data_IF_287627249757
#
_entry.id   IF_287627249757
#
_cell.length_a   1.000
_cell.length_b   1.000
_cell.length_c   1.000
_cell.angle_alpha   90.00
_cell.angle_beta   90.00
_cell.angle_gamma   90.00
#
_symmetry.space_group_name_H-M   'P 1'
#
loop_
_entity.id
_entity.type
_entity.pdbx_description
1 polymer ?
#
# COMPACT_ATOMS: atom_id res chain seq x y z
N UNK A 1 -6.30 4.34 -3.50
CA UNK A 1 -7.75 4.82 -3.19
C UNK A 1 -6.82 6.95 -2.59
N UNK A 2 -7.96 7.57 -2.73
CA UNK A 2 -8.10 9.17 -2.14
C UNK A 2 -9.52 9.15 -1.06
N UNK A 3 -8.99 9.93 0.07
CA UNK A 3 -10.02 10.49 0.62
C UNK A 3 -10.84 11.76 1.16
N UNK A 4 -11.57 12.34 0.31
CA UNK A 4 -12.03 13.37 0.68
C UNK A 4 -13.41 13.72 1.41
N UNK A 5 -13.33 14.20 2.63
CA UNK A 5 -14.86 14.08 2.71
C UNK A 5 -15.35 12.90 3.21
N UNK A 6 -15.14 11.84 3.34
CA UNK A 6 -15.52 10.60 4.33
C UNK A 6 -15.45 9.67 3.05
N UNK A 7 -15.08 10.30 1.68
CA UNK A 7 -15.75 9.86 0.46
C UNK A 7 -14.47 9.09 -0.46
N UNK A 8 -14.26 8.06 -0.72
CA UNK A 8 -13.35 7.55 -1.75
C UNK A 8 -13.18 7.89 -3.16
N UNK A 9 -12.05 8.28 -3.65
CA UNK A 9 -11.93 8.75 -5.13
C UNK A 9 -10.58 7.69 -5.64
N UNK A 10 -10.92 8.12 -7.00
CA UNK A 10 -9.89 7.07 -7.70
C UNK A 10 -8.34 8.12 -8.48
N UNK A 11 -8.71 9.33 -7.98
CA UNK A 11 -8.04 10.25 -9.05
C UNK A 11 -7.70 11.22 -7.64
N UNK A 12 -6.27 11.44 -7.96
CA UNK A 12 -5.51 13.06 -6.09
C UNK A 12 -6.42 14.24 -6.81
N UNK A 13 -7.20 14.52 -7.66
CA UNK A 13 -8.00 15.46 -7.65
C UNK A 13 -8.91 15.70 -7.30
N UNK A 14 -9.41 14.58 -6.89
CA UNK A 14 -10.81 13.90 -5.71
C UNK A 14 -11.52 14.21 -7.09
N UNK A 15 -11.99 14.02 -8.05
CA UNK A 15 -12.83 14.15 -9.17
C UNK A 15 -13.79 12.71 -9.76
N UNK A 16 -13.12 11.65 -9.51
CA UNK A 16 -13.79 10.22 -9.96
C UNK A 16 -13.99 9.92 -8.66
N UNK A 17 -14.89 10.36 -8.07
CA UNK A 17 -15.63 9.47 -7.07
C UNK A 17 -15.80 7.95 -7.40
N UNK A 18 -15.19 7.08 -6.36
CA UNK A 18 -15.95 5.60 -5.93
C UNK A 18 -16.99 5.56 -5.27
N UNK A 19 -18.42 5.05 -5.90
CA UNK A 19 -19.63 4.07 -5.23
C UNK A 19 -19.31 3.84 -3.92
N UNK A 20 -18.57 2.98 -3.78
CA UNK A 20 -18.74 1.95 -2.67
C UNK A 20 -18.13 2.56 -1.28
N UNK A 21 -18.28 2.66 -0.17
CA UNK A 21 -17.64 2.98 0.80
C UNK A 21 -16.34 2.97 1.12
N UNK A 22 -15.27 3.87 1.61
CA UNK A 22 -13.58 3.53 1.44
C UNK A 22 -13.32 2.17 2.28
N UNK A 23 -14.00 1.86 3.52
CA UNK A 23 -14.00 0.82 3.85
C UNK A 23 -14.07 -0.44 3.45
N UNK A 24 -15.25 -0.75 2.49
CA UNK A 24 -15.54 -1.90 1.55
C UNK A 24 -14.87 -1.71 0.66
N UNK A 25 -14.38 -0.73 0.26
CA UNK A 25 -13.15 -0.49 -0.95
C UNK A 25 -11.77 -1.38 -0.53
N UNK A 26 -11.48 -0.62 1.00
CA UNK A 26 -10.81 -1.04 1.48
C UNK A 26 -10.03 -3.02 1.33
N UNK A 27 -11.23 -3.08 2.59
CA UNK A 27 -11.78 -4.21 2.39
C UNK A 27 -11.71 -5.59 1.48
N UNK A 28 -11.91 -4.86 0.16
CA UNK A 28 -11.99 -5.40 -1.13
C UNK A 28 -10.75 -5.73 -2.01
N UNK A 29 -9.83 -4.94 -1.64
CA UNK A 29 -8.20 -4.68 -1.81
C UNK A 29 -7.82 -5.77 -1.25
N UNK A 30 -7.96 -5.95 0.28
CA UNK A 30 -7.54 -7.11 0.87
C UNK A 30 -7.45 -8.37 0.96
N UNK A 31 -9.25 -8.94 0.45
CA UNK A 31 -9.91 -9.86 0.01
C UNK A 31 -9.30 -10.32 -1.37
N UNK A 32 -8.80 -9.76 -2.14
CA UNK A 32 -8.44 -10.27 -3.67
C UNK A 32 -6.58 -9.59 -3.73
N UNK A 33 -5.87 -10.07 -2.50
CA UNK A 33 -4.40 -10.09 -2.83
C UNK A 33 -3.73 -9.56 -2.93
N UNK A 34 -4.62 -7.53 -2.74
CA UNK A 34 -3.49 -6.81 -2.99
C UNK A 34 -2.29 -6.71 -1.53
N UNK A 35 -1.29 -6.41 -2.12
CA UNK A 35 0.02 -6.37 -0.95
C UNK A 35 -0.02 -5.63 0.16
N UNK A 36 -0.70 -4.41 -0.36
CA UNK A 36 -0.72 -3.07 0.38
C UNK A 36 -1.93 -2.18 -0.22
N UNK A 37 -2.34 -1.25 0.52
CA UNK A 37 -3.26 -0.32 0.48
C UNK A 37 -2.88 1.20 0.83
N UNK A 38 -2.39 1.71 -0.65
CA UNK A 38 -2.34 3.53 -0.63
C UNK A 38 -3.56 4.26 -0.24
N UNK A 39 -3.47 5.01 0.42
CA UNK A 39 -4.73 6.27 0.98
C UNK A 39 -3.77 7.56 0.90
N UNK A 40 -4.34 8.19 0.13
CA UNK A 40 -4.24 9.61 -0.16
C UNK A 40 -4.91 10.46 0.53
N UNK A 41 -5.18 11.27 1.61
CA UNK A 41 -5.94 12.11 2.19
C UNK A 41 -5.93 13.38 1.58
N UNK A 42 -7.08 13.78 0.96
CA UNK A 42 -7.11 15.09 0.02
C UNK A 42 -8.00 16.37 1.00
N UNK A 43 -7.68 16.12 2.14
CA UNK A 43 -8.60 17.39 3.21
C UNK A 43 -8.27 18.26 2.75
N UNK A 44 -9.28 19.51 3.11
CA UNK A 44 -9.01 20.98 2.39
C UNK A 44 -8.86 21.70 3.94
N UNK A 45 -9.14 21.09 5.12
CA UNK A 45 -8.97 21.96 6.48
C UNK A 45 -8.92 20.82 7.42
N UNK A 46 -8.36 21.00 8.80
CA UNK A 46 -8.42 20.10 9.84
C UNK A 46 -9.68 19.26 9.91
N UNK A 47 -10.66 20.15 9.85
CA UNK A 47 -11.85 19.50 10.65
C UNK A 47 -12.40 17.93 9.70
N UNK A 48 -12.07 18.18 8.12
CA UNK A 48 -12.15 17.58 7.12
C UNK A 48 -11.17 16.58 7.44
N UNK A 49 -9.70 16.73 7.63
CA UNK A 49 -8.78 15.74 7.92
C UNK A 49 -9.17 14.95 8.68
N UNK A 50 -9.47 15.56 10.31
CA UNK A 50 -10.11 14.59 11.14
C UNK A 50 -10.76 13.46 11.13
N UNK A 51 -12.35 13.86 10.18
CA UNK A 51 -12.87 13.20 9.87
C UNK A 51 -12.45 11.71 8.41
N UNK A 52 -11.84 12.33 8.05
CA UNK A 52 -10.93 11.32 6.78
C UNK A 52 -9.40 10.74 7.47
N UNK A 53 -9.21 11.28 9.12
CA UNK A 53 -8.77 10.60 9.52
C UNK A 53 -9.12 9.14 10.36
N UNK A 54 -10.29 8.88 10.61
CA UNK A 54 -11.26 8.04 11.68
C UNK A 54 -11.84 7.48 10.47
N UNK A 55 -12.19 7.37 9.19
CA UNK A 55 -11.94 6.39 8.17
C UNK A 55 -10.75 5.88 8.02
N UNK A 56 -9.63 6.71 7.81
CA UNK A 56 -8.54 5.76 7.52
C UNK A 56 -8.23 5.08 8.99
N UNK A 57 -8.35 5.10 10.05
CA UNK A 57 -8.43 4.10 11.17
C UNK A 57 -9.49 2.91 10.86
N UNK A 58 -10.61 3.35 10.68
CA UNK A 58 -11.09 2.25 10.33
C UNK A 58 -11.35 1.15 9.19
N UNK A 59 -10.16 1.86 8.07
CA UNK A 59 -9.82 0.95 7.35
C UNK A 59 -8.28 0.47 7.84
N UNK A 60 -7.69 0.53 8.70
CA UNK A 60 -6.01 -0.18 9.23
C UNK A 60 -6.97 -0.98 9.80
N UNK A 61 -8.15 -0.99 10.62
CA UNK A 61 -8.67 -1.83 11.34
C UNK A 61 -9.32 -2.89 10.57
N UNK A 62 -9.99 -2.71 9.64
CA UNK A 62 -10.63 -4.18 8.63
C UNK A 62 -10.41 -5.00 7.54
N UNK A 63 -8.73 -4.03 7.33
CA UNK A 63 -7.47 -4.38 6.74
C UNK A 63 -6.69 -5.82 7.15
N UNK A 64 -6.42 -6.62 6.30
CA UNK A 64 -5.46 -7.67 6.85
C UNK A 64 -4.14 -7.47 6.46
N UNK A 65 -3.70 -6.24 5.70
CA UNK A 65 -3.12 -5.63 4.21
C UNK A 65 -2.24 -3.91 5.30
N UNK A 66 -1.23 -4.03 4.85
CA UNK A 66 -0.17 -3.39 5.01
C UNK A 66 -0.65 -1.26 4.25
N UNK A 67 -1.43 -0.30 5.49
CA UNK A 67 -1.44 0.65 4.69
C UNK A 67 -0.63 1.86 4.82
N UNK A 68 -0.20 2.53 3.62
CA UNK A 68 0.08 3.87 3.47
C UNK A 68 -0.68 4.69 3.13
N UNK A 69 -0.51 5.64 4.49
CA UNK A 69 -0.97 7.25 4.51
C UNK A 69 -0.48 8.07 3.61
N UNK A 70 -1.17 9.46 3.39
CA UNK A 70 -0.30 10.00 2.93
C UNK A 70 -1.29 11.57 2.68
N UNK A 71 -0.68 12.57 2.84
CA UNK A 71 -1.56 13.91 2.68
C UNK A 71 -1.68 14.98 3.99
N UNK A 72 -2.12 16.19 3.61
CA UNK A 72 -2.38 17.00 4.74
C UNK A 72 -1.35 16.82 5.89
N UNK A 73 -0.14 16.89 5.65
CA UNK A 73 1.12 16.75 6.10
C UNK A 73 1.84 18.07 6.04
N UNK A 74 2.03 19.40 7.46
CA UNK A 74 2.67 20.18 7.34
C UNK A 74 3.87 20.08 8.43
N UNK A 75 3.29 19.00 9.33
CA UNK A 75 4.45 18.88 10.52
C UNK A 75 4.79 17.82 10.96
N UNK A 76 5.63 16.66 11.95
CA UNK A 76 5.84 16.00 12.50
C UNK A 76 4.25 15.65 13.04
N UNK A 77 3.44 16.19 13.59
CA UNK A 77 2.38 16.01 14.53
C UNK A 77 1.24 15.33 13.19
N UNK A 78 1.22 15.02 11.87
CA UNK A 78 0.64 15.02 10.91
C UNK A 78 0.90 13.37 10.42
N UNK A 79 2.62 13.50 10.40
CA UNK A 79 2.71 12.02 10.10
C UNK A 79 2.43 11.27 11.67
N UNK A 80 2.65 11.74 12.93
CA UNK A 80 2.37 10.69 14.12
C UNK A 80 1.02 10.51 13.87
N UNK A 81 -0.17 11.05 13.35
CA UNK A 81 -1.72 11.10 13.39
C UNK A 81 -1.66 9.98 12.89
N UNK A 82 -1.35 9.91 11.29
CA UNK A 82 -1.59 8.89 10.57
C UNK A 82 -0.69 7.20 10.49
N UNK A 83 0.16 7.70 11.37
CA UNK A 83 0.75 6.33 12.14
C UNK A 83 -0.26 5.44 13.35
N UNK A 84 -0.65 6.53 14.09
CA UNK A 84 -1.55 5.85 15.27
C UNK A 84 -3.03 5.85 14.43
N UNK A 85 -3.36 6.35 13.52
CA UNK A 85 -4.55 5.92 12.61
C UNK A 85 -4.08 4.28 12.37
N UNK A 86 -3.04 3.78 12.01
CA UNK A 86 -2.88 1.92 12.17
C UNK A 86 -1.90 2.45 11.05
N UNK A 87 -1.40 3.33 10.03
CA UNK A 87 -0.96 3.19 8.91
C UNK A 87 0.53 2.32 8.95
N UNK A 88 0.93 1.57 8.06
CA UNK A 88 1.99 0.89 8.60
C UNK A 88 3.30 1.66 7.99
N UNK A 89 3.14 2.62 6.85
CA UNK A 89 3.90 3.78 6.58
C UNK A 89 3.33 4.86 6.53
N UNK A 90 4.04 5.98 6.29
CA UNK A 90 3.58 7.38 5.66
C UNK A 90 4.59 7.82 4.46
N UNK A 91 3.91 8.47 3.68
CA UNK A 91 4.47 8.68 2.47
C UNK A 91 4.40 10.56 2.15
N UNK A 92 6.19 11.27 2.46
CA UNK A 92 5.63 12.28 2.20
C UNK A 92 6.10 12.99 0.49
N UNK A 93 4.98 13.94 0.15
CA UNK A 93 5.16 14.34 -0.99
C UNK A 93 6.28 15.58 -1.34
N UNK A 94 7.56 15.19 -1.96
CA UNK A 94 8.49 15.79 -2.26
C UNK A 94 8.23 17.49 -3.26
N UNK A 95 7.21 16.32 -3.83
CA UNK A 95 6.52 18.44 -4.68
C UNK A 95 6.63 19.46 -3.76
N UNK A 96 5.93 18.81 -2.35
CA UNK A 96 6.25 19.97 -1.23
C UNK A 96 7.10 20.68 -0.50
N UNK A 97 7.96 21.48 -0.28
CA UNK A 97 9.06 21.68 0.18
C UNK A 97 8.98 21.21 1.85
N UNK A 98 7.75 21.76 2.75
CA UNK A 98 8.03 21.22 3.89
C UNK A 98 7.64 20.18 3.92
N UNK A 99 7.29 19.04 3.20
CA UNK A 99 7.55 17.38 3.62
C UNK A 99 8.66 17.04 3.65
N UNK A 100 9.26 17.44 2.26
CA UNK A 100 10.48 17.13 1.62
C UNK A 100 11.98 17.22 3.13
N UNK A 101 11.34 18.54 3.65
CA UNK A 101 12.21 18.91 5.03
C UNK A 101 11.78 18.31 6.14
N UNK A 102 10.83 17.86 6.31
CA UNK A 102 10.87 17.24 7.29
C UNK A 102 11.13 15.60 7.23
N UNK A 103 11.51 14.97 6.10
CA UNK A 103 11.80 13.69 5.40
C UNK A 103 12.46 13.26 6.61
N UNK A 104 13.90 14.33 6.88
CA UNK A 104 14.95 13.71 7.86
C UNK A 104 14.69 13.55 9.40
N UNK A 105 13.86 14.58 10.02
CA UNK A 105 13.39 14.40 11.06
C UNK A 105 11.94 13.32 11.22
N UNK A 106 11.69 12.94 10.46
CA UNK A 106 10.44 11.96 11.27
C UNK A 106 11.30 10.65 10.67
N UNK A 107 12.16 10.68 9.62
CA UNK A 107 12.86 9.33 9.78
C UNK A 107 13.49 8.89 11.29
N UNK A 108 14.42 9.85 11.48
CA UNK A 108 15.06 9.51 12.93
C UNK A 108 14.20 9.15 14.07
N UNK A 109 12.53 9.52 14.01
CA UNK A 109 11.89 9.29 14.97
C UNK A 109 11.09 7.99 14.93
N UNK A 110 10.50 7.60 13.57
CA UNK A 110 9.59 6.68 13.43
C UNK A 110 10.88 5.28 12.77
N UNK A 111 11.53 5.67 12.32
CA UNK A 111 12.51 4.39 11.68
C UNK A 111 12.15 4.87 10.12
N UNK A 112 13.14 4.50 9.20
CA UNK A 112 13.07 4.95 7.93
C UNK A 112 11.88 3.78 6.92
N UNK A 113 11.82 2.87 7.64
CA UNK A 113 10.61 2.09 7.47
C UNK A 113 9.39 2.31 7.28
N UNK A 114 9.03 3.20 8.13
CA UNK A 114 7.97 4.13 7.96
C UNK A 114 7.62 5.07 7.27
N UNK A 115 8.93 5.50 6.38
CA UNK A 115 8.92 6.86 5.61
C UNK A 115 8.94 6.46 4.73
N UNK A 116 7.75 6.69 3.17
CA UNK A 116 8.11 6.57 1.81
C UNK A 116 8.33 8.23 1.05
N UNK A 117 8.52 8.40 -0.03
CA UNK A 117 8.84 9.74 -0.71
C UNK A 117 8.25 9.01 -1.85
N UNK A 118 6.77 10.63 -2.27
CA UNK A 118 6.69 10.34 -3.14
C UNK A 118 6.93 11.41 -4.42
N UNK A 119 7.01 11.19 -5.52
CA UNK A 119 8.01 11.92 -6.31
C UNK A 119 7.23 11.81 -7.54
N UNK A 120 6.92 13.22 -8.50
CA UNK A 120 5.96 13.29 -9.70
C UNK A 120 7.44 13.65 -10.53
N UNK A 121 8.69 14.36 -10.00
CA UNK A 121 9.69 14.75 -10.88
C UNK A 121 10.45 13.92 -11.00
N UNK A 122 11.23 13.62 -11.83
CA UNK A 122 12.15 12.53 -11.53
C UNK A 122 13.48 13.05 -11.42
N UNK A 123 13.44 14.27 -11.39
CA UNK A 123 14.49 15.13 -11.04
C UNK A 123 15.23 14.88 -9.76
N UNK A 124 14.27 14.89 -8.92
CA UNK A 124 14.19 14.83 -7.27
C UNK A 124 15.06 13.46 -7.03
N UNK A 125 14.98 12.47 -8.13
CA UNK A 125 15.63 11.32 -7.35
C UNK A 125 17.06 11.69 -7.62
N UNK A 126 17.66 12.34 -8.18
CA UNK A 126 18.96 12.55 -8.39
C UNK A 126 19.62 13.62 -7.40
N UNK A 127 18.67 14.91 -7.32
CA UNK A 127 18.65 15.78 -6.30
C UNK A 127 18.94 15.73 -5.14
N UNK A 128 18.06 14.77 -4.69
CA UNK A 128 17.24 14.08 -2.97
C UNK A 128 18.04 12.58 -2.85
N UNK A 129 19.23 12.18 -3.45
CA UNK A 129 19.66 10.92 -3.53
C UNK A 129 20.16 10.14 -2.35
N UNK A 130 21.11 11.05 -1.50
CA UNK A 130 21.07 11.00 -0.24
C UNK A 130 20.59 10.54 0.75
N UNK A 131 18.96 11.93 0.61
CA UNK A 131 18.35 11.83 1.57
C UNK A 131 16.99 10.84 0.99
N UNK A 132 16.67 10.12 0.18
CA UNK A 132 16.27 8.92 0.39
C UNK A 132 16.66 7.82 0.60
N UNK A 133 18.41 7.48 0.35
CA UNK A 133 18.61 6.52 0.46
C UNK A 133 18.92 6.41 1.92
N UNK A 134 19.42 7.82 2.89
CA UNK A 134 19.48 7.44 3.79
C UNK A 134 18.28 7.58 4.92
N UNK A 135 16.93 7.66 4.38
CA UNK A 135 15.64 8.48 5.31
C UNK A 135 14.50 7.84 4.56
N UNK A 136 14.54 7.15 3.68
CA UNK A 136 13.17 6.43 3.33
C UNK A 136 13.32 4.79 3.16
N UNK A 137 12.33 4.43 2.73
CA UNK A 137 12.53 2.76 2.56
C UNK A 137 11.89 2.64 0.55
N UNK A 138 11.39 3.12 0.35
CA UNK A 138 11.26 3.45 -0.95
C UNK A 138 10.33 4.47 -1.39
N UNK A 139 10.12 4.88 -2.95
CA UNK A 139 9.91 5.88 -3.57
C UNK A 139 8.47 5.17 -4.21
N UNK A 140 7.48 6.59 -4.14
CA UNK A 140 5.83 6.07 -4.58
C UNK A 140 6.51 7.30 -6.24
N UNK A 141 6.32 6.38 -7.19
CA UNK A 141 6.19 7.35 -8.26
C UNK A 141 4.92 7.65 -9.04
N UNK A 142 4.72 8.80 -9.33
CA UNK A 142 3.62 9.23 -9.93
C UNK A 142 3.68 9.86 -11.24
N UNK A 143 4.80 9.60 -11.72
CA UNK A 143 5.41 9.67 -13.32
C UNK A 143 5.63 8.13 -14.12
N UNK A 144 4.16 7.87 -14.55
CA UNK A 144 4.67 6.84 -15.20
C UNK A 144 5.41 6.68 -16.70
N UNK A 145 5.61 7.74 -17.14
CA UNK A 145 6.79 7.51 -18.29
C UNK A 145 7.68 7.60 -18.16
N UNK A 146 8.16 7.72 -16.63
CA UNK A 146 9.98 7.93 -16.32
C UNK A 146 10.19 6.58 -16.03
N UNK A 147 9.20 5.60 -15.49
CA UNK A 147 8.81 4.46 -14.46
C UNK A 147 10.62 3.68 -14.71
N UNK A 148 10.93 3.53 -16.16
CA UNK A 148 12.19 2.98 -16.33
C UNK A 148 13.76 3.93 -15.89
N UNK A 149 13.88 5.25 -16.32
CA UNK A 149 14.75 6.12 -15.54
C UNK A 149 14.67 5.29 -14.15
N UNK A 150 13.44 5.83 -13.51
CA UNK A 150 13.58 5.81 -11.66
C UNK A 150 13.89 4.90 -11.36
N UNK A 151 13.72 3.62 -12.20
CA UNK A 151 13.86 2.29 -11.55
C UNK A 151 16.21 1.95 -11.56
N UNK A 152 16.58 3.11 -12.94
CA UNK A 152 17.70 3.46 -12.32
C UNK A 152 18.35 4.27 -11.51
N UNK A 153 17.43 5.17 -11.53
CA UNK A 153 18.38 6.63 -10.99
C UNK A 153 18.15 6.22 -9.36
N UNK A 154 16.64 5.67 -8.73
CA UNK A 154 16.40 5.62 -7.41
C UNK A 154 16.89 4.66 -6.56
N UNK A 155 18.34 4.73 -5.35
CA UNK A 155 19.01 4.36 -4.83
C UNK A 155 18.28 3.21 -3.58
N UNK A 156 16.64 3.40 -3.83
CA UNK A 156 15.30 2.86 -3.05
C UNK A 156 14.61 2.34 -4.34
N UNK A 157 13.83 1.09 -3.63
CA UNK A 157 13.04 0.77 -4.41
C UNK A 157 12.01 1.44 -4.64
N UNK A 158 11.14 1.15 -5.97
CA UNK A 158 10.26 1.91 -6.24
C UNK A 158 9.04 1.40 -6.70
N UNK A 159 7.72 1.64 -6.16
CA UNK A 159 6.48 1.61 -6.47
C UNK A 159 5.99 2.76 -7.70
N UNK A 160 5.66 2.05 -8.77
CA UNK A 160 5.11 3.18 -9.81
C UNK A 160 3.58 3.21 -9.93
N UNK A 161 2.87 4.40 -10.00
CA UNK A 161 1.51 4.30 -10.54
C UNK A 161 1.40 4.42 -11.70
N UNK A 162 0.45 3.16 -12.04
CA UNK A 162 0.49 2.96 -13.63
C UNK A 162 -0.51 3.13 -14.12
N UNK A 163 -1.17 4.04 -15.30
CA UNK A 163 -1.93 4.47 -15.95
C UNK A 163 -2.30 2.44 -16.48
N UNK A 164 -3.54 2.36 -17.01
CA UNK A 164 -3.96 1.82 -18.15
C UNK A 164 -3.27 0.64 -18.97
N UNK A 165 -2.55 -0.09 -18.86
CA UNK A 165 -1.46 -1.13 -19.40
C UNK A 165 -1.50 -2.36 -19.96
N UNK A 166 -1.13 -2.62 -21.48
CA UNK A 166 -1.21 -4.07 -21.66
C UNK A 166 -0.43 -5.27 -20.60
N UNK A 167 -0.94 -6.30 -20.43
CA UNK A 167 -0.20 -6.86 -19.68
C UNK A 167 1.71 -7.35 -20.10
N UNK A 168 1.88 -7.32 -21.43
CA UNK A 168 3.45 -7.50 -21.74
C UNK A 168 3.87 -6.32 -20.80
N UNK A 169 3.28 -5.00 -21.27
CA UNK A 169 3.95 -3.98 -20.71
C UNK A 169 4.10 -4.15 -18.89
N UNK A 170 2.98 -4.30 -18.41
CA UNK A 170 3.16 -4.52 -17.08
C UNK A 170 3.89 -5.46 -16.57
N UNK A 171 4.58 -6.85 -17.46
CA UNK A 171 5.80 -7.77 -17.02
C UNK A 171 7.33 -6.70 -17.16
N UNK A 172 7.22 -6.26 -18.50
CA UNK A 172 8.01 -5.81 -19.18
C UNK A 172 8.63 -4.23 -17.56
N UNK A 173 7.49 -4.04 -16.96
CA UNK A 173 7.88 -3.01 -16.19
C UNK A 173 8.42 -3.36 -14.52
N UNK A 174 7.27 -4.32 -14.15
CA UNK A 174 7.82 -5.70 -12.97
C UNK A 174 8.99 -5.98 -13.12
N UNK A 175 10.19 -6.48 -14.71
CA UNK A 175 11.11 -6.57 -14.63
C UNK A 175 11.91 -6.01 -14.02
N UNK A 176 11.89 -4.56 -14.23
CA UNK A 176 13.16 -4.09 -14.05
C UNK A 176 13.28 -4.02 -12.20
N UNK A 177 14.87 -4.40 -12.24
CA UNK A 177 15.43 -4.32 -10.82
C UNK A 177 15.10 -4.01 -9.53
N UNK A 178 14.83 -2.52 -9.81
CA UNK A 178 14.12 -1.77 -8.59
C UNK A 178 13.15 -1.70 -8.76
N UNK A 179 12.31 -2.14 -9.47
CA UNK A 179 10.84 -2.14 -9.44
C UNK A 179 10.11 -3.09 -8.18
N UNK A 180 9.57 -2.61 -7.29
CA UNK A 180 8.97 -3.31 -6.12
C UNK A 180 7.79 -3.04 -6.02
N UNK A 181 7.01 -2.70 -6.37
CA UNK A 181 5.45 -2.44 -6.88
C UNK A 181 5.08 -1.98 -7.76
N UNK A 182 3.68 -2.11 -8.39
CA UNK A 182 2.91 -1.00 -8.75
C UNK A 182 1.13 -0.70 -8.15
N UNK A 183 1.30 0.46 -8.66
CA UNK A 183 -0.54 0.67 -8.47
C UNK A 183 -0.92 1.56 -9.05
N UNK A 184 -1.93 2.45 -8.76
CA UNK A 184 -2.95 3.31 -9.76
C UNK A 184 -4.02 2.55 -10.41
N UNK A 185 -4.54 3.25 -11.91
CA UNK A 185 -5.87 2.68 -12.37
C UNK A 185 -5.41 1.45 -12.58
N UNK A 186 -4.73 0.77 -13.11
CA UNK A 186 -4.27 -0.58 -13.80
C UNK A 186 -4.93 -1.30 -12.72
N UNK A 187 -4.44 -1.23 -11.57
CA UNK A 187 -4.50 -2.33 -10.33
C UNK A 187 -5.99 -2.25 -9.98
N UNK A 188 -6.61 -0.64 -9.62
CA UNK A 188 -7.60 -0.48 -9.15
C UNK A 188 -9.21 -1.18 -10.19
N UNK A 189 -8.92 -1.03 -11.42
CA UNK A 189 -9.50 -2.10 -12.60
C UNK A 189 -10.07 -3.21 -12.57
N UNK A 190 -8.41 -3.65 -12.18
CA UNK A 190 -8.31 -5.18 -12.31
C UNK A 190 -7.97 -5.76 -11.20
N UNK A 191 -9.10 -5.49 -10.20
CA UNK A 191 -8.82 -5.97 -8.95
C UNK A 191 -8.66 -7.50 -8.80
N UNK A 192 -10.22 -7.87 -9.34
CA UNK A 192 -10.47 -9.44 -9.48
C UNK A 192 -9.27 -10.39 -9.95
N UNK A 193 -8.81 -9.65 -10.87
CA UNK A 193 -7.44 -10.26 -11.49
C UNK A 193 -6.13 -10.38 -10.67
N UNK A 194 -6.20 -10.13 -9.64
CA UNK A 194 -4.30 -9.68 -8.91
C UNK A 194 -3.81 -10.80 -8.52
N UNK A 195 -4.91 -12.15 -8.37
CA UNK A 195 -4.17 -13.11 -8.20
C UNK A 195 -3.69 -14.01 -9.86
N UNK A 196 -4.03 -13.81 -10.69
CA UNK A 196 -3.85 -14.29 -12.39
C UNK A 196 -2.73 -13.18 -12.81
N UNK A 197 -2.76 -11.97 -12.03
CA UNK A 197 -1.12 -11.33 -12.66
C UNK A 197 0.03 -11.77 -11.55
N UNK A 198 -0.21 -12.03 -10.11
CA UNK A 198 0.67 -12.39 -9.72
C UNK A 198 1.07 -13.86 -10.38
N UNK A 199 0.41 -14.99 -10.58
CA UNK A 199 0.77 -16.19 -11.41
C UNK A 199 1.30 -15.95 -12.47
N UNK A 200 1.15 -14.85 -13.41
CA UNK A 200 1.99 -14.58 -14.57
C UNK A 200 3.10 -13.90 -14.19
N UNK A 201 3.47 -12.99 -13.43
CA UNK A 201 4.39 -12.89 -12.62
C UNK A 201 5.38 -13.70 -12.51
N UNK A 202 4.81 -14.98 -11.21
CA UNK A 202 5.59 -16.16 -11.04
C UNK A 202 6.75 -16.79 -12.60
N UNK A 203 5.54 -16.90 -13.47
CA UNK A 203 5.86 -17.58 -14.34
C UNK A 203 7.09 -16.86 -14.97
N UNK A 204 6.99 -15.56 -15.10
CA UNK A 204 8.02 -14.77 -15.85
C UNK A 204 9.38 -14.42 -14.92
N UNK A 205 9.53 -15.20 -13.73
CA UNK A 205 10.37 -15.16 -12.77
C UNK A 205 10.37 -13.76 -12.25
N UNK A 206 9.43 -13.42 -12.10
CA UNK A 206 9.14 -11.98 -11.15
C UNK A 206 9.27 -12.30 -9.97
N UNK A 207 9.78 -11.82 -8.87
CA UNK A 207 9.13 -12.37 -7.30
C UNK A 207 7.95 -11.70 -6.82
N UNK A 208 7.07 -12.15 -6.47
CA UNK A 208 5.75 -11.40 -5.82
C UNK A 208 5.63 -11.95 -4.20
N UNK A 209 4.85 -11.46 -3.95
CA UNK A 209 4.69 -11.53 -2.23
C UNK A 209 3.41 -12.54 -2.37
N UNK A 210 3.46 -13.87 -1.39
CA UNK A 210 2.68 -14.84 -1.07
C UNK A 210 2.25 -15.14 0.57
N UNK A 211 1.12 -13.92 0.37
CA UNK A 211 0.64 -14.20 1.63
C UNK A 211 -0.32 -16.09 2.12
N UNK A 212 0.31 -17.14 1.02
CA UNK A 212 -0.29 -17.94 1.51
C UNK A 212 -0.34 -18.38 2.92
N UNK A 213 -0.55 -19.42 3.19
CA UNK A 213 0.06 -20.07 4.89
C UNK A 213 1.16 -20.46 4.86
N UNK A 214 1.68 -19.08 6.06
CA UNK A 214 2.91 -19.65 6.47
C UNK A 214 3.37 -20.89 6.76
N UNK A 215 2.43 -22.19 7.22
CA UNK A 215 2.65 -23.53 6.93
C UNK A 215 1.68 -24.32 6.15
N UNK A 216 2.49 -25.28 5.61
CA UNK A 216 1.86 -26.70 4.61
C UNK A 216 0.77 -27.54 5.27
N UNK A 217 0.02 -27.66 5.14
CA UNK A 217 -1.35 -28.83 6.05
C UNK A 217 -0.86 -30.24 6.44
N UNK A 218 0.59 -30.57 6.01
CA UNK A 218 1.58 -31.13 6.15
C UNK A 218 2.26 -31.22 7.48
N UNK A 219 2.81 -29.93 8.17
CA UNK A 219 3.06 -29.42 8.95
C UNK A 219 2.03 -29.15 10.30
N UNK A 220 1.01 -29.55 10.06
CA UNK A 220 0.09 -29.36 11.11
C UNK A 220 0.23 -30.69 11.90
N UNK A 221 0.14 -30.48 13.52
CA UNK A 221 0.17 -32.16 14.51
C UNK A 221 -0.87 -32.58 14.00
N UNK A 222 -1.43 -33.42 13.89
CA UNK A 222 -2.70 -34.62 13.82
C UNK A 222 -2.55 -35.04 14.95
N UNK A 223 -3.67 -35.51 15.21
CA UNK A 223 -4.53 -36.11 16.14
C UNK A 223 -4.11 -37.96 15.96
N UNK A 224 -4.43 -38.66 16.90
CA UNK A 224 -4.75 -40.33 16.66
C UNK A 224 -5.41 -40.65 15.61
N UNK A 225 -6.39 -40.36 15.28
CA UNK A 225 -7.36 -40.27 14.12
C UNK A 225 -6.86 -39.69 12.81
N UNK A 226 -5.54 -39.17 12.52
CA UNK A 226 -4.99 -38.30 11.51
C UNK A 226 -5.42 -36.96 10.91
N UNK A 227 -6.43 -36.58 11.98
CA UNK A 227 -7.31 -35.20 11.34
C UNK A 227 -6.58 -34.05 12.36
N UNK A 228 -6.74 -32.57 11.95
CA UNK A 228 -6.45 -31.40 12.87
C UNK A 228 -7.67 -31.00 13.13
N UNK A 229 -7.72 -30.42 14.53
CA UNK A 229 -8.85 -29.61 15.09
C UNK A 229 -8.84 -28.17 14.33
N UNK A 230 -9.94 -27.83 14.27
CA UNK A 230 -9.84 -26.53 13.80
C UNK A 230 -10.95 -25.71 14.47
N UNK A 231 -10.81 -24.57 14.78
CA UNK A 231 -11.94 -23.31 15.52
C UNK A 231 -12.17 -22.58 14.67
N UNK A 232 -12.95 -22.09 13.90
CA UNK A 232 -13.66 -20.96 13.30
C UNK A 232 -14.59 -19.98 14.29
N UNK A 233 -13.87 -18.75 13.51
CA UNK A 233 -14.25 -17.33 14.38
C UNK A 233 -14.31 -16.82 13.60
N UNK A 234 -15.58 -15.72 13.66
CA UNK A 234 -15.92 -14.86 13.18
C UNK A 234 -14.47 -13.92 13.53
N UNK A 235 -14.21 -12.45 12.63
CA UNK A 235 -13.19 -12.23 12.07
C UNK A 235 -13.23 -10.81 13.22
N UNK A 236 -14.67 -10.46 13.32
CA UNK A 236 -15.37 -9.61 13.24
C UNK A 236 -15.58 -9.46 14.78
N UNK A 237 -16.19 -10.03 15.11
CA UNK A 237 -16.51 -10.20 16.62
C UNK A 237 -15.51 -10.87 17.81
N UNK A 238 -14.75 -11.82 17.06
CA UNK A 238 -13.82 -12.72 17.64
C UNK A 238 -14.81 -14.31 18.22
N UNK A 239 -15.89 -14.56 17.95
CA UNK A 239 -16.82 -15.22 17.97
C UNK A 239 -16.61 -16.54 17.67
N UNK A 240 -16.28 -17.70 18.50
CA UNK A 240 -16.18 -18.89 18.11
C UNK A 240 -17.00 -19.13 17.48
N UNK A 241 -17.44 -19.73 15.63
CA UNK A 241 -18.64 -20.45 15.55
C UNK A 241 -19.10 -21.80 15.30
N UNK A 242 -17.39 -22.65 15.11
CA UNK A 242 -17.53 -23.55 15.45
C UNK A 242 -16.39 -24.68 16.09
N UNK A 243 -16.44 -25.80 16.42
CA UNK A 243 -14.83 -26.43 15.91
C UNK A 243 -15.31 -27.77 15.11
N UNK A 244 -14.43 -27.59 14.35
CA UNK A 244 -14.47 -28.74 13.22
C UNK A 244 -12.86 -29.83 13.51
N UNK A 245 -12.84 -30.67 12.29
CA UNK A 245 -12.19 -31.40 12.35
C UNK A 245 -11.55 -31.37 10.42
N UNK A 246 -10.34 -31.54 9.85
CA UNK A 246 -9.97 -31.61 8.67
C UNK A 246 -8.77 -32.66 8.76
N UNK A 247 -8.47 -32.70 7.04
CA UNK A 247 -8.03 -33.82 6.87
C UNK A 247 -7.23 -33.45 5.24
#
# INVERSE_FOLDING_TARGET
>A
MYLKNEVAYQDREGTCRIEETPVALAESYSENECDAIYVGLLSENDAEHEKDLDVLREICQNTAVPVIGSGHIFRMEDVKKLLYAGCQQVMLDYADPVQLELTKEVSLKFGKEKIAAGVADISLLEQEKELLKEYTSNVFLFCPGATAEAALMSPVPVVTFLPEVSLEKLIEVLSYANISGISGKLVNENITEISAIKALCRENKIPVEDRGASYAFSDLKKGPDGLVPVVVQDVKTDAVLMVAYMN
#
